data_IF_458514220808
#
_entry.id   IF_458514220808
#
_cell.length_a   1.000
_cell.length_b   1.000
_cell.length_c   1.000
_cell.angle_alpha   90.00
_cell.angle_beta   90.00
_cell.angle_gamma   90.00
#
_symmetry.space_group_name_H-M   'P 1'
#
loop_
_entity.id
_entity.type
_entity.pdbx_description
1 polymer ?
#
# COMPACT_ATOMS: atom_id res chain seq x y z
N UNK A 1 28.00 0.53 33.23
CA UNK A 1 26.72 1.61 32.79
C UNK A 1 26.32 2.00 32.11
N UNK A 2 26.71 2.87 31.51
CA UNK A 2 26.64 3.79 30.23
C UNK A 2 26.90 3.40 29.11
N UNK A 3 27.99 2.29 28.97
CA UNK A 3 27.91 1.04 28.02
C UNK A 3 26.54 0.39 27.53
N UNK A 4 26.44 -0.45 28.62
CA UNK A 4 24.91 -0.86 27.97
C UNK A 4 23.94 -0.31 27.78
N UNK A 5 23.61 0.71 28.63
CA UNK A 5 22.56 1.77 27.65
C UNK A 5 22.81 2.02 26.87
N UNK A 6 23.72 2.37 26.25
CA UNK A 6 23.99 2.87 24.65
C UNK A 6 23.43 1.95 23.82
N UNK A 7 23.72 0.42 23.57
CA UNK A 7 23.61 -0.64 23.16
C UNK A 7 22.09 -0.87 23.16
N UNK A 8 21.94 -1.01 24.28
CA UNK A 8 20.32 -1.00 24.52
C UNK A 8 19.58 0.14 23.37
N UNK A 9 19.64 1.01 23.62
CA UNK A 9 19.18 2.30 22.77
C UNK A 9 19.29 2.10 21.40
N UNK A 10 20.75 1.91 21.11
CA UNK A 10 20.45 1.46 19.55
C UNK A 10 19.78 0.13 19.51
N UNK A 11 19.47 -0.96 20.18
CA UNK A 11 18.35 -1.91 19.72
C UNK A 11 16.89 -1.69 20.01
N UNK A 12 16.63 -0.72 20.69
CA UNK A 12 15.24 -0.28 19.82
C UNK A 12 15.20 0.14 19.09
N UNK A 13 15.86 1.28 18.48
CA UNK A 13 15.86 2.27 17.56
C UNK A 13 15.90 0.59 15.98
N UNK A 14 16.62 -0.02 16.11
CA UNK A 14 16.81 -0.97 14.99
C UNK A 14 15.41 -1.95 14.71
N UNK A 15 14.94 -2.06 16.13
CA UNK A 15 13.28 -2.82 16.26
C UNK A 15 12.02 -1.74 15.28
N UNK A 16 12.27 -0.65 15.78
CA UNK A 16 11.00 0.02 15.15
C UNK A 16 11.40 0.81 14.25
N UNK A 17 12.50 0.62 13.20
CA UNK A 17 12.83 0.62 11.70
C UNK A 17 12.45 -0.54 10.66
N UNK A 18 12.85 -1.31 11.53
CA UNK A 18 12.54 -2.56 10.96
C UNK A 18 11.03 -2.95 10.98
N UNK A 19 10.37 -2.76 11.68
CA UNK A 19 9.07 -3.04 11.88
C UNK A 19 7.84 -1.77 10.70
N UNK A 20 8.90 -0.65 10.88
CA UNK A 20 8.20 0.49 10.18
C UNK A 20 8.40 0.23 8.26
N UNK A 21 9.78 -0.44 7.72
CA UNK A 21 9.93 -1.09 6.80
C UNK A 21 9.15 -2.25 6.23
N UNK A 22 9.14 -3.13 7.24
CA UNK A 22 7.87 -4.41 6.83
C UNK A 22 6.35 -3.73 6.53
N UNK A 23 5.90 -3.17 7.71
CA UNK A 23 4.19 -2.40 7.26
C UNK A 23 4.36 -1.94 6.01
N UNK A 24 5.23 -0.97 5.89
CA UNK A 24 5.27 -0.31 4.82
C UNK A 24 5.66 -1.09 3.25
N UNK A 25 6.36 -2.59 3.03
CA UNK A 25 6.73 -3.31 2.41
C UNK A 25 4.66 -3.75 2.47
N UNK A 26 4.06 -4.28 3.00
CA UNK A 26 2.77 -4.99 3.20
C UNK A 26 1.70 -4.05 3.08
N UNK A 27 2.05 -2.97 3.06
CA UNK A 27 0.74 -1.50 2.95
C UNK A 27 1.28 -1.86 1.35
N UNK A 28 2.25 -1.32 0.66
CA UNK A 28 2.63 -1.26 -0.77
C UNK A 28 2.15 -2.59 -1.68
N UNK A 29 1.96 -4.24 -0.81
CA UNK A 29 1.44 -5.10 -1.81
C UNK A 29 -0.02 -5.26 -1.68
N UNK A 30 -0.37 -4.73 -0.47
CA UNK A 30 -1.67 -4.79 0.07
C UNK A 30 -2.55 -3.96 -1.00
N UNK A 31 -1.78 -2.46 -1.02
CA UNK A 31 -2.67 -1.76 -2.31
C UNK A 31 -2.31 -2.47 -3.37
N UNK A 32 -1.82 -3.15 -4.12
CA UNK A 32 -1.25 -3.36 -5.48
C UNK A 32 -2.50 -4.50 -5.70
N UNK A 33 -2.49 -5.48 -4.87
CA UNK A 33 -3.67 -6.65 -4.71
C UNK A 33 -4.99 -5.99 -4.56
N UNK A 34 -5.25 -5.19 -4.10
CA UNK A 34 -6.57 -4.24 -3.69
C UNK A 34 -7.04 -3.16 -5.18
N UNK A 35 -5.66 -2.55 -5.65
CA UNK A 35 -5.75 -2.03 -6.94
C UNK A 35 -6.27 -3.11 -8.26
N UNK A 36 -5.59 -4.27 -8.44
CA UNK A 36 -5.81 -5.48 -9.56
C UNK A 36 -6.90 -6.00 -8.70
N UNK A 37 -7.92 -6.32 -7.76
CA UNK A 37 -8.92 -6.20 -7.48
C UNK A 37 -10.21 -6.01 -7.60
N UNK A 38 -10.16 -4.66 -7.59
CA UNK A 38 -11.30 -3.42 -7.72
C UNK A 38 -11.16 -2.83 -9.04
N UNK A 39 -9.83 -2.65 -9.73
CA UNK A 39 -10.25 -2.42 -10.93
C UNK A 39 -8.93 -2.96 -11.97
N UNK A 40 -10.77 -3.81 -12.66
CA UNK A 40 -10.16 -4.99 -13.64
C UNK A 40 -11.21 -4.76 -15.08
N UNK A 41 -11.10 -4.65 -16.23
CA UNK A 41 -11.80 -5.02 -17.19
C UNK A 41 -13.31 -6.58 -16.93
N UNK A 42 -12.26 -7.85 -16.51
CA UNK A 42 -12.97 -8.62 -16.25
C UNK A 42 -12.42 -8.95 -15.04
N UNK A 43 -13.48 -10.28 -14.14
CA UNK A 43 -13.36 -10.56 -13.44
C UNK A 43 -12.28 -11.11 -12.79
N UNK A 44 -11.08 -10.61 -11.61
CA UNK A 44 -10.32 -11.03 -11.57
C UNK A 44 -10.03 -12.72 -10.52
N UNK A 45 -8.67 -13.05 -11.00
CA UNK A 45 -8.57 -14.21 -9.91
C UNK A 45 -8.81 -14.06 -8.69
N UNK A 46 -9.66 -15.08 -8.01
CA UNK A 46 -10.08 -14.78 -6.76
C UNK A 46 -8.27 -15.17 -5.84
N UNK A 47 -7.68 -15.44 -6.08
CA UNK A 47 -5.75 -15.85 -6.04
C UNK A 47 -5.74 -13.96 -5.10
N UNK A 48 -5.74 -12.76 -6.36
CA UNK A 48 -5.63 -11.71 -6.08
C UNK A 48 -6.52 -10.96 -4.88
N UNK A 49 -7.64 -11.41 -4.47
CA UNK A 49 -8.78 -11.32 -3.31
C UNK A 49 -8.10 -12.03 -1.88
N UNK A 50 -7.52 -13.01 -2.29
CA UNK A 50 -6.85 -14.08 -1.06
C UNK A 50 -5.73 -13.40 -0.88
N UNK A 51 -4.57 -13.00 -1.72
CA UNK A 51 -3.55 -12.36 -1.95
C UNK A 51 -3.85 -10.99 -0.75
N UNK A 52 -4.58 -9.79 -1.23
CA UNK A 52 -5.10 -9.11 -0.69
C UNK A 52 -5.23 -9.42 0.65
N UNK A 53 -6.48 -9.95 1.40
CA UNK A 53 -6.76 -10.67 2.45
C UNK A 53 -5.73 -11.06 3.23
N UNK A 54 -4.35 -11.73 2.56
CA UNK A 54 -3.39 -12.04 3.77
C UNK A 54 -2.63 -10.80 3.70
N UNK A 55 -2.16 -9.82 3.11
CA UNK A 55 -1.32 -8.73 3.50
C UNK A 55 -2.22 -7.77 4.28
N UNK A 56 -3.51 -7.86 4.29
CA UNK A 56 -4.25 -6.96 5.70
C UNK A 56 -4.42 -7.34 6.46
N UNK A 57 -4.50 -8.77 6.76
CA UNK A 57 -4.13 -9.95 8.31
C UNK A 57 -2.31 -9.64 8.66
N UNK A 58 -2.00 -10.08 7.68
CA UNK A 58 -0.02 -9.80 8.41
C UNK A 58 0.27 -7.81 8.60
N UNK A 59 -0.35 -6.86 8.60
CA UNK A 59 -0.20 -5.58 8.53
C UNK A 59 -0.92 -5.37 9.93
N UNK A 60 -0.04 -4.44 10.94
CA UNK A 60 -0.02 -4.25 12.32
C UNK A 60 -0.79 -3.03 11.77
N UNK A 61 -0.59 -2.03 11.07
CA UNK A 61 -1.17 -0.75 11.29
C UNK A 61 -2.64 -0.27 11.32
N UNK A 62 -3.09 -1.67 11.03
CA UNK A 62 -4.92 -1.56 11.55
C UNK A 62 -5.62 -0.80 10.59
N UNK A 63 -6.91 -0.65 11.68
CA UNK A 63 -8.09 -0.41 10.31
C UNK A 63 -7.73 1.47 9.51
N UNK A 64 -7.73 2.36 9.66
CA UNK A 64 -7.57 3.48 10.11
C UNK A 64 -6.64 3.68 8.95
N UNK A 65 -5.00 3.17 8.69
CA UNK A 65 -4.14 2.81 7.74
C UNK A 65 -5.05 2.07 6.54
N UNK A 66 -5.67 1.16 6.58
CA UNK A 66 -6.08 0.73 5.28
C UNK A 66 -7.28 1.52 4.68
N UNK A 67 -8.25 2.26 5.56
CA UNK A 67 -9.18 3.51 5.43
C UNK A 67 -8.46 4.64 4.41
N UNK A 68 -7.43 5.27 4.74
CA UNK A 68 -6.57 5.83 3.98
C UNK A 68 -5.95 5.65 2.83
N UNK A 69 -5.27 3.96 2.51
CA UNK A 69 -4.83 3.42 1.17
C UNK A 69 -5.73 3.44 0.31
N UNK A 70 -7.14 2.81 0.78
CA UNK A 70 -8.18 2.62 0.09
C UNK A 70 -8.88 3.69 -0.22
N UNK A 71 -8.61 5.02 -0.04
CA UNK A 71 -9.03 6.17 -0.58
C UNK A 71 -7.95 6.95 -0.94
N UNK A 72 -6.56 6.87 -1.08
CA UNK A 72 -5.82 7.09 -2.04
C UNK A 72 -5.67 6.21 -3.10
N UNK A 73 -5.41 5.02 -3.31
CA UNK A 73 -5.98 4.28 -4.67
C UNK A 73 -6.98 4.74 -4.92
N UNK A 74 -8.20 4.70 -4.95
CA UNK A 74 -9.27 4.79 -5.66
C UNK A 74 -9.32 6.23 -5.79
N UNK A 75 -8.34 7.40 -5.51
CA UNK A 75 -9.12 8.51 -6.33
C UNK A 75 -7.41 8.75 -6.94
N UNK A 76 -6.42 7.51 -6.65
CA UNK A 76 -5.28 8.21 -8.04
C UNK A 76 -5.48 7.00 -9.35
N UNK A 77 -6.37 6.01 -9.11
CA UNK A 77 -7.05 5.32 -10.24
C UNK A 77 -8.18 6.23 -10.83
N UNK A 78 -9.34 6.74 -10.24
CA UNK A 78 -10.38 7.66 -10.79
C UNK A 78 -9.60 8.81 -11.73
N UNK A 79 -8.60 9.45 -10.94
CA UNK A 79 -8.26 10.89 -11.06
C UNK A 79 -7.37 10.97 -12.64
N UNK A 80 -6.34 9.67 -12.51
CA UNK A 80 -5.32 10.28 -13.27
C UNK A 80 -5.56 9.18 -14.45
N UNK A 81 -6.75 8.03 -14.57
CA UNK A 81 -6.85 7.24 -15.66
C UNK A 81 -8.30 7.19 -16.05
N UNK A 82 -8.68 8.60 -16.59
CA UNK A 82 -10.28 8.59 -16.84
C UNK A 82 -9.98 8.07 -18.59
N UNK A 83 -10.40 6.95 -18.71
CA UNK A 83 -10.30 6.03 -19.89
C UNK A 83 -11.66 5.80 -20.11
N UNK A 84 -12.52 6.08 -21.38
CA UNK A 84 -13.75 5.44 -22.03
C UNK A 84 -13.49 4.25 -22.00
N UNK A 85 -13.48 3.17 -21.42
CA UNK A 85 -12.18 1.86 -21.80
C UNK A 85 -14.19 1.11 -22.11
N UNK A 86 -13.76 0.73 -23.42
CA UNK A 86 -14.60 -0.02 -24.13
C UNK A 86 -14.40 -1.89 -23.72
N UNK A 87 -15.39 -2.18 -22.83
CA UNK A 87 -15.10 -3.42 -21.93
C UNK A 87 -15.35 -4.94 -23.03
N UNK A 88 -15.83 -4.36 -24.44
CA UNK A 88 -16.00 -5.49 -24.82
C UNK A 88 -14.99 -5.60 -26.65
N UNK A 89 -14.48 -4.53 -25.99
CA UNK A 89 -13.03 -4.42 -27.51
C UNK A 89 -12.06 -3.12 -27.16
N UNK A 90 -11.34 -3.66 -25.89
CA UNK A 90 -10.35 -2.85 -25.27
C UNK A 90 -9.36 -2.56 -26.88
N UNK A 91 -9.47 -1.37 -27.46
CA UNK A 91 -8.34 -1.11 -28.39
C UNK A 91 -7.12 -1.22 -27.65
N UNK A 92 -6.50 -0.48 -29.18
CA UNK A 92 -4.44 -1.32 -28.54
C UNK A 92 -3.69 -0.47 -27.74
N UNK A 93 -4.85 0.54 -27.79
CA UNK A 93 -3.84 1.88 -27.08
C UNK A 93 -4.91 2.05 -25.59
N UNK A 94 -5.92 1.77 -25.70
CA UNK A 94 -6.61 1.97 -23.92
C UNK A 94 -6.05 1.04 -22.87
N UNK A 95 -5.66 1.77 -22.17
CA UNK A 95 -5.13 1.44 -20.62
C UNK A 95 -5.70 0.39 -19.92
N UNK A 96 -5.17 -0.70 -20.09
CA UNK A 96 -5.95 -1.70 -19.04
C UNK A 96 -5.38 -1.62 -17.95
N UNK A 97 -6.28 -1.71 -16.98
CA UNK A 97 -6.35 -1.48 -15.79
C UNK A 97 -5.17 -2.35 -14.75
N UNK A 98 -4.87 -3.59 -15.22
CA UNK A 98 -3.74 -3.65 -14.84
C UNK A 98 -2.05 -3.07 -15.03
N UNK A 99 -2.65 -2.25 -16.42
CA UNK A 99 -0.76 -1.25 -16.31
C UNK A 99 -0.89 -0.53 -15.41
N UNK A 100 -2.39 -0.05 -15.57
CA UNK A 100 -2.25 1.13 -14.40
C UNK A 100 -2.22 1.15 -13.35
N UNK A 101 -2.79 0.14 -12.41
CA UNK A 101 -2.27 -0.50 -11.30
C UNK A 101 -0.26 -0.77 -11.00
N UNK A 102 0.08 -1.26 -12.07
CA UNK A 102 1.31 -0.96 -12.04
C UNK A 102 2.36 0.17 -11.78
N UNK A 103 1.59 1.33 -12.90
CA UNK A 103 2.05 2.08 -12.81
C UNK A 103 2.03 2.97 -11.74
N UNK A 104 0.80 2.53 -10.81
CA UNK A 104 0.89 3.18 -9.84
C UNK A 104 1.92 2.56 -8.40
N UNK A 105 1.78 1.67 -8.52
CA UNK A 105 2.39 0.95 -8.00
C UNK A 105 4.58 1.34 -8.32
N UNK A 106 5.14 1.68 -9.26
CA UNK A 106 6.04 1.69 -9.53
C UNK A 106 6.11 3.27 -9.17
N UNK A 107 5.51 4.20 -9.59
CA UNK A 107 5.44 5.62 -9.11
C UNK A 107 6.09 6.11 -7.70
N UNK A 108 7.16 7.14 -7.56
CA UNK A 108 7.20 7.48 -6.46
C UNK A 108 6.81 8.40 -5.56
N UNK A 109 5.14 8.99 -6.07
CA UNK A 109 4.04 9.60 -5.58
C UNK A 109 4.02 8.51 -4.61
N UNK A 110 3.63 7.24 -5.03
CA UNK A 110 2.71 5.85 -4.65
C UNK A 110 3.55 5.58 -3.59
N UNK A 111 4.72 5.20 -3.72
CA UNK A 111 5.58 4.90 -2.59
C UNK A 111 5.81 5.83 -1.33
N UNK A 112 5.83 7.31 -1.62
CA UNK A 112 6.28 8.16 -0.54
C UNK A 112 4.73 8.07 0.13
N UNK A 113 3.45 8.07 -0.18
CA UNK A 113 2.09 8.34 0.08
C UNK A 113 1.89 7.27 0.73
N UNK A 114 2.15 6.17 0.50
CA UNK A 114 1.71 5.01 1.25
C UNK A 114 3.06 4.75 2.90
N UNK A 115 4.26 5.48 2.68
CA UNK A 115 5.24 5.27 3.45
C UNK A 115 4.50 6.71 4.36
N UNK A 116 4.10 7.63 4.17
CA UNK A 116 3.57 8.93 4.96
C UNK A 116 2.10 8.03 5.82
N UNK A 117 1.45 7.16 5.04
CA UNK A 117 0.16 6.83 5.54
C UNK A 117 0.73 5.59 6.71
N UNK A 118 1.48 5.06 6.58
CA UNK A 118 1.91 3.91 7.78
C UNK A 118 2.70 4.71 8.48
N UNK A 119 3.63 5.95 8.39
CA UNK A 119 4.67 6.16 9.27
C UNK A 119 3.52 7.32 10.34
N UNK A 120 2.51 8.26 9.73
CA UNK A 120 1.62 9.23 10.89
C UNK A 120 0.67 7.63 11.82
N UNK A 121 0.49 6.81 11.08
CA UNK A 121 -0.39 5.84 11.57
C UNK A 121 0.42 5.31 12.69
N UNK A 122 1.31 4.78 13.25
CA UNK A 122 2.65 4.39 13.58
C UNK A 122 3.13 5.30 14.85
N UNK A 123 3.57 6.56 14.20
CA UNK A 123 3.56 7.67 14.70
C UNK A 123 2.05 7.93 16.44
N UNK A 124 1.36 7.74 15.83
CA UNK A 124 -0.22 7.86 16.73
C UNK A 124 0.13 6.94 17.48
N UNK A 125 0.25 5.53 17.00
CA UNK A 125 0.60 4.60 18.31
C UNK A 125 1.58 4.84 19.62
N UNK A 126 2.59 4.97 18.90
CA UNK A 126 3.98 5.59 19.90
C UNK A 126 3.69 7.07 20.46
N UNK A 127 2.77 8.06 20.42
CA UNK A 127 2.90 9.21 20.81
C UNK A 127 4.25 9.75 20.35
N UNK A 128 4.64 9.63 19.21
CA UNK A 128 5.38 10.89 18.78
C UNK A 128 4.89 11.99 19.26
N UNK A 129 5.47 13.08 20.24
CA UNK A 129 5.33 14.21 20.18
C UNK A 129 6.60 15.57 20.07
#
# INVERSE_FOLDING_TARGET
>A
MIKYILIFVSLTFFIQANTLEEEVSLAKDYSLAYCLWNFNQTAPSNDIAVAQNMYFQSMKIGYEAYKKIHHYVKNNMTNNYIFDINMDNPRENEPVYFIMCLDMYHSKEFHTEIENIVKEVVCQWENCK
#
